data_IF_825169700494
#
_entry.id   IF_825169700494
#
_cell.length_a   1.000
_cell.length_b   1.000
_cell.length_c   1.000
_cell.angle_alpha   90.00
_cell.angle_beta   90.00
_cell.angle_gamma   90.00
#
_symmetry.space_group_name_H-M   'P 1'
#
loop_
_entity.id
_entity.type
_entity.pdbx_description
1 polymer ?
#
# COMPACT_ATOMS: atom_id res chain seq x y z
N UNK A 1 28.02 39.40 -86.31
CA UNK A 1 27.82 38.18 -86.00
C UNK A 1 28.42 38.11 -84.17
N UNK A 2 28.13 39.22 -83.68
CA UNK A 2 29.08 38.76 -81.81
C UNK A 2 27.68 38.69 -80.83
N UNK A 3 26.43 38.65 -81.23
CA UNK A 3 25.14 39.39 -80.50
C UNK A 3 24.87 37.56 -80.25
N UNK A 4 24.76 36.59 -81.17
CA UNK A 4 24.02 35.43 -81.37
C UNK A 4 24.74 34.20 -80.09
N UNK A 5 26.05 34.29 -79.90
CA UNK A 5 26.92 33.95 -78.37
C UNK A 5 26.60 34.15 -77.38
N UNK A 6 26.31 35.34 -76.91
CA UNK A 6 25.74 35.74 -75.56
C UNK A 6 24.65 35.40 -74.81
N UNK A 7 23.57 35.41 -75.99
CA UNK A 7 22.34 34.64 -75.27
C UNK A 7 22.05 33.14 -75.23
N UNK A 8 23.41 32.13 -75.47
CA UNK A 8 23.27 30.75 -75.46
C UNK A 8 23.96 30.36 -74.27
N UNK A 9 24.66 31.01 -73.61
CA UNK A 9 25.78 31.07 -72.77
C UNK A 9 25.05 31.22 -72.01
N UNK A 10 23.91 32.07 -71.49
CA UNK A 10 23.43 32.74 -70.34
C UNK A 10 22.20 31.68 -69.99
N UNK A 11 21.55 30.92 -71.05
CA UNK A 11 20.25 30.36 -71.38
C UNK A 11 20.61 28.63 -70.57
N UNK A 12 22.04 28.04 -71.37
CA UNK A 12 22.34 27.02 -70.62
C UNK A 12 22.37 27.17 -69.05
N UNK A 13 22.89 27.95 -68.36
CA UNK A 13 23.71 28.45 -66.99
C UNK A 13 22.22 28.64 -66.05
N UNK A 14 21.20 28.90 -66.59
CA UNK A 14 20.03 29.05 -66.41
C UNK A 14 19.20 27.48 -66.47
N UNK A 15 19.22 27.13 -67.29
CA UNK A 15 19.20 25.66 -66.97
C UNK A 15 19.25 24.84 -66.09
N UNK A 16 21.20 24.55 -65.77
CA UNK A 16 21.58 24.09 -64.47
C UNK A 16 21.36 24.86 -63.48
N UNK A 17 21.12 25.73 -63.34
CA UNK A 17 20.71 26.11 -61.78
C UNK A 17 19.39 25.58 -61.37
N UNK A 18 17.92 25.25 -62.68
CA UNK A 18 17.01 25.18 -62.20
C UNK A 18 17.14 23.41 -62.01
N UNK A 19 17.92 22.58 -62.72
CA UNK A 19 18.49 20.93 -62.16
C UNK A 19 18.60 21.42 -60.75
N UNK A 20 19.75 21.89 -60.23
CA UNK A 20 20.27 21.95 -58.98
C UNK A 20 19.42 22.12 -57.95
N UNK A 21 18.06 22.96 -57.76
CA UNK A 21 17.02 23.38 -57.25
C UNK A 21 15.98 22.07 -57.47
N UNK A 22 15.92 21.63 -57.84
CA UNK A 22 14.46 20.46 -58.27
C UNK A 22 15.32 19.39 -57.64
N UNK A 23 16.88 18.94 -57.25
CA UNK A 23 17.26 17.89 -56.69
C UNK A 23 17.21 18.64 -55.20
N UNK A 24 18.09 19.79 -55.12
CA UNK A 24 17.58 20.20 -53.50
C UNK A 24 16.46 20.02 -52.51
N UNK A 25 15.32 20.40 -53.56
CA UNK A 25 13.61 20.18 -53.12
C UNK A 25 13.30 18.65 -52.93
N UNK A 26 13.60 18.39 -53.74
CA UNK A 26 13.48 16.47 -53.70
C UNK A 26 14.31 16.29 -52.35
N UNK A 27 15.44 16.10 -52.37
CA UNK A 27 16.19 15.88 -50.97
C UNK A 27 15.68 16.26 -49.93
N UNK A 28 14.68 17.34 -49.66
CA UNK A 28 14.59 18.60 -48.26
C UNK A 28 12.93 17.76 -47.80
N UNK A 29 12.34 17.10 -49.35
CA UNK A 29 11.00 16.80 -48.94
C UNK A 29 10.88 15.51 -48.74
N UNK A 30 12.04 14.50 -49.11
CA UNK A 30 12.51 13.00 -48.38
C UNK A 30 13.02 13.23 -46.97
N UNK A 31 13.63 14.17 -46.31
CA UNK A 31 14.11 14.26 -45.54
C UNK A 31 12.96 14.72 -44.50
N UNK A 32 12.04 15.75 -44.70
CA UNK A 32 10.77 15.91 -44.26
C UNK A 32 9.92 14.52 -44.30
N UNK A 33 9.62 13.94 -44.86
CA UNK A 33 8.68 12.87 -45.35
C UNK A 33 9.21 11.70 -44.39
N UNK A 34 10.72 11.50 -44.49
CA UNK A 34 11.21 10.52 -43.32
C UNK A 34 10.84 10.82 -42.08
N UNK A 35 11.20 11.98 -41.51
CA UNK A 35 10.87 12.67 -40.08
C UNK A 35 9.67 12.66 -39.48
N UNK A 36 8.28 13.16 -40.72
CA UNK A 36 7.80 12.53 -40.19
C UNK A 36 7.06 11.03 -40.02
N UNK A 37 7.28 10.58 -40.90
CA UNK A 37 7.49 9.05 -41.16
C UNK A 37 7.74 8.31 -39.60
N UNK A 38 8.60 8.57 -38.82
CA UNK A 38 9.49 8.56 -37.80
C UNK A 38 8.65 8.74 -36.15
N UNK A 39 8.13 10.27 -37.02
CA UNK A 39 7.03 10.65 -35.62
C UNK A 39 6.02 10.18 -35.08
N UNK A 40 5.15 9.63 -36.33
CA UNK A 40 3.98 8.80 -36.93
C UNK A 40 4.02 7.51 -35.94
N UNK A 41 5.33 6.36 -36.22
CA UNK A 41 5.64 5.66 -35.45
C UNK A 41 5.79 5.75 -34.06
N UNK A 42 6.76 6.24 -33.87
CA UNK A 42 7.09 6.74 -32.21
C UNK A 42 6.03 7.22 -31.41
N UNK A 43 5.02 7.74 -32.14
CA UNK A 43 4.08 8.56 -31.76
C UNK A 43 3.01 7.26 -31.39
N UNK A 44 2.49 6.05 -32.50
CA UNK A 44 1.84 5.39 -32.15
C UNK A 44 2.38 4.39 -30.96
N UNK A 45 3.54 3.78 -31.12
CA UNK A 45 4.48 3.06 -30.14
C UNK A 45 3.94 4.13 -28.67
N UNK A 46 3.98 4.79 -28.72
CA UNK A 46 4.20 5.47 -27.39
C UNK A 46 2.76 5.51 -26.41
N UNK A 47 1.58 5.99 -27.90
CA UNK A 47 0.27 5.92 -27.48
C UNK A 47 -0.16 4.33 -26.88
N UNK A 48 0.43 3.15 -27.21
CA UNK A 48 0.36 1.61 -27.46
C UNK A 48 0.72 1.36 -25.82
N UNK A 49 2.10 2.22 -25.73
CA UNK A 49 2.57 2.28 -24.69
C UNK A 49 1.96 2.37 -22.96
N UNK A 50 0.96 3.70 -23.18
CA UNK A 50 0.14 3.78 -22.06
C UNK A 50 -1.03 3.44 -22.11
N UNK A 51 -1.39 2.69 -23.15
CA UNK A 51 -2.85 1.54 -23.04
C UNK A 51 -2.09 0.61 -22.57
N UNK A 52 -1.08 -0.54 -23.08
CA UNK A 52 -0.06 -1.49 -21.75
C UNK A 52 -0.60 -0.61 -20.47
N UNK A 53 0.10 0.29 -20.19
CA UNK A 53 0.11 0.59 -18.57
C UNK A 53 -0.83 0.73 -17.52
N UNK A 54 -2.03 1.04 -18.52
CA UNK A 54 -3.49 1.61 -18.11
C UNK A 54 -3.68 -0.08 -17.73
N UNK A 55 -3.74 -0.62 -18.64
CA UNK A 55 -3.65 -2.41 -18.55
C UNK A 55 -2.70 -2.93 -17.92
N UNK A 56 -1.53 -2.95 -17.18
CA UNK A 56 -0.92 -3.70 -16.27
C UNK A 56 -1.64 -3.04 -14.62
N UNK A 57 -1.93 -1.57 -14.61
CA UNK A 57 -2.12 -1.19 -13.60
C UNK A 57 -3.62 -1.68 -12.81
N UNK A 58 -4.80 -1.45 -14.14
CA UNK A 58 -6.33 -2.50 -13.49
C UNK A 58 -5.80 -3.51 -13.08
N UNK A 59 -5.14 -4.55 -13.91
CA UNK A 59 -4.15 -5.80 -13.78
C UNK A 59 -3.54 -6.28 -12.49
N UNK A 60 -2.77 -5.30 -12.00
CA UNK A 60 -2.16 -4.96 -10.56
C UNK A 60 -3.19 -4.76 -9.71
N UNK A 61 -3.79 -3.79 -9.89
CA UNK A 61 -5.21 -3.46 -8.88
C UNK A 61 -5.87 -4.85 -8.47
N UNK A 62 -6.77 -5.23 -9.54
CA UNK A 62 -7.60 -6.30 -9.42
C UNK A 62 -6.53 -7.78 -8.80
N UNK A 63 -5.72 -8.03 -8.83
CA UNK A 63 -4.82 -8.71 -8.44
C UNK A 63 -4.56 -8.58 -6.93
N UNK A 64 -3.97 -7.16 -6.13
CA UNK A 64 -4.17 -6.90 -5.52
C UNK A 64 -5.40 -6.54 -4.56
N UNK A 65 -6.21 -6.69 -4.62
CA UNK A 65 -7.47 -6.57 -4.30
C UNK A 65 -8.07 -7.96 -3.58
N UNK A 66 -7.55 -8.67 -5.18
CA UNK A 66 -8.07 -10.52 -4.51
C UNK A 66 -7.28 -11.23 -3.83
N UNK A 67 -6.00 -10.70 -3.67
CA UNK A 67 -5.03 -10.54 -2.24
C UNK A 67 -5.87 -10.27 -1.19
N UNK A 68 -6.19 -9.60 -0.95
CA UNK A 68 -6.85 -8.32 -0.13
C UNK A 68 -8.00 -9.48 0.27
N UNK A 69 -8.44 -9.70 -0.43
CA UNK A 69 -10.06 -10.73 0.24
C UNK A 69 -10.12 -11.77 0.67
N UNK A 70 -8.96 -12.69 -0.02
CA UNK A 70 -8.33 -13.94 0.53
C UNK A 70 -7.96 -13.32 2.08
N UNK A 71 -7.15 -12.68 2.36
CA UNK A 71 -6.56 -12.19 3.93
C UNK A 71 -7.91 -11.98 4.83
N UNK A 72 -9.18 -11.20 4.03
CA UNK A 72 -10.51 -10.70 4.77
C UNK A 72 -10.84 -12.00 5.04
N UNK A 73 -10.83 -13.32 4.12
CA UNK A 73 -11.30 -14.64 4.75
C UNK A 73 -10.83 -15.23 5.83
N UNK A 74 -9.68 -14.27 6.54
CA UNK A 74 -8.92 -15.42 7.36
C UNK A 74 -9.04 -15.12 9.00
N UNK A 75 -10.01 -16.25 9.81
CA UNK A 75 -9.37 -16.00 11.18
C UNK A 75 -8.46 -15.99 11.75
N UNK A 76 -7.49 -15.18 12.48
CA UNK A 76 -6.69 -14.66 12.67
C UNK A 76 -5.46 -14.26 12.66
N UNK A 77 -4.11 -14.36 13.54
CA UNK A 77 -3.11 -13.68 12.62
C UNK A 77 -2.38 -14.38 11.31
N UNK A 78 -2.38 -13.28 10.60
CA UNK A 78 -1.50 -13.93 9.14
C UNK A 78 0.06 -13.70 9.14
N UNK A 79 0.72 -14.02 10.65
CA UNK A 79 1.98 -13.94 10.97
C UNK A 79 2.60 -15.55 10.19
N UNK A 80 3.65 -15.38 9.44
CA UNK A 80 3.94 -16.42 9.00
C UNK A 80 3.06 -17.15 8.03
N UNK A 81 1.96 -16.63 7.23
CA UNK A 81 1.41 -17.32 6.45
C UNK A 81 1.61 -17.47 4.96
N UNK A 82 1.65 -18.29 4.33
CA UNK A 82 2.09 -18.89 2.83
C UNK A 82 0.62 -19.17 1.79
N UNK A 83 1.20 -18.35 0.94
CA UNK A 83 0.01 -18.33 0.00
C UNK A 83 0.00 -19.76 -1.04
N UNK A 84 -1.25 -20.57 -0.83
CA UNK A 84 -1.65 -21.83 -1.69
C UNK A 84 -1.53 -21.66 -2.95
N UNK A 85 -0.82 -22.03 -3.66
CA UNK A 85 -1.27 -22.78 -5.22
C UNK A 85 -2.74 -22.20 -5.49
N UNK A 86 -3.66 -22.51 -5.39
CA UNK A 86 -4.85 -22.16 -5.37
C UNK A 86 -5.21 -20.22 -5.23
N UNK A 87 -4.69 -20.02 -4.15
CA UNK A 87 -4.63 -19.04 -3.96
C UNK A 87 -3.89 -17.41 -4.84
N UNK A 88 -2.91 -17.80 -5.20
CA UNK A 88 -2.02 -17.22 -6.19
C UNK A 88 -2.79 -17.71 -7.35
N UNK A 89 -3.41 -19.02 -7.97
CA UNK A 89 -4.30 -19.00 -9.12
C UNK A 89 -5.20 -17.95 -9.44
N UNK A 90 -6.21 -17.87 -7.91
CA UNK A 90 -6.86 -16.51 -7.55
C UNK A 90 -6.70 -15.12 -7.70
N UNK A 91 -5.79 -15.22 -7.61
CA UNK A 91 -5.08 -13.89 -7.88
C UNK A 91 -4.56 -13.48 -8.92
N UNK A 92 -4.00 -14.79 -9.58
CA UNK A 92 -3.42 -14.02 -11.31
C UNK A 92 -5.06 -14.69 -11.87
N UNK A 93 -5.64 -15.20 -11.48
CA UNK A 93 -7.23 -15.34 -12.37
C UNK A 93 -8.11 -13.70 -12.18
N UNK A 94 -7.97 -12.56 -11.29
CA UNK A 94 -8.29 -11.78 -11.17
C UNK A 94 -7.62 -10.67 -12.09
N UNK A 95 -6.16 -10.61 -12.13
CA UNK A 95 -5.28 -10.06 -12.47
C UNK A 95 -6.06 -10.13 -13.98
N UNK A 96 -5.49 -11.47 -14.85
CA UNK A 96 -5.54 -11.64 -15.88
C UNK A 96 -6.86 -10.80 -16.76
N UNK A 97 -7.92 -11.50 -15.90
CA UNK A 97 -9.37 -10.96 -16.28
C UNK A 97 -9.40 -9.35 -16.67
N UNK A 98 -8.97 -8.77 -15.42
CA UNK A 98 -8.99 -7.21 -15.14
C UNK A 98 -7.86 -6.27 -16.64
N UNK A 99 -6.62 -6.96 -16.64
CA UNK A 99 -5.86 -7.20 -18.24
C UNK A 99 -6.49 -6.91 -19.59
N UNK A 100 -7.88 -8.12 -19.59
CA UNK A 100 -8.03 -8.39 -20.61
C UNK A 100 -9.26 -7.58 -20.90
N UNK A 101 -9.61 -6.63 -20.25
CA UNK A 101 -10.68 -5.54 -20.56
C UNK A 101 -10.26 -4.06 -21.07
N UNK A 102 -8.66 -4.27 -21.37
CA UNK A 102 -7.89 -3.58 -21.64
C UNK A 102 -8.06 -3.57 -23.36
N UNK A 103 -7.27 -2.43 -24.31
CA UNK A 103 -6.80 -2.79 -25.06
C UNK A 103 -5.19 -1.74 -25.85
N UNK A 104 -4.35 -2.56 -26.30
CA UNK A 104 -3.21 -1.83 -26.98
C UNK A 104 -3.43 -1.56 -28.35
N UNK A 105 -3.02 -0.76 -29.32
CA UNK A 105 -2.77 -0.54 -30.42
C UNK A 105 -3.83 -2.02 -31.11
N UNK A 106 -5.47 -1.25 -30.80
CA UNK A 106 -6.47 -2.55 -31.12
C UNK A 106 -6.63 -3.65 -31.37
N UNK A 107 -5.72 -4.47 -29.91
CA UNK A 107 -5.17 -5.69 -29.90
C UNK A 107 -5.78 -5.84 -28.18
N UNK A 108 -7.14 -6.64 -27.78
CA UNK A 108 -6.86 -7.06 -26.31
C UNK A 108 -5.56 -7.69 -25.49
N UNK A 109 -5.62 -7.27 -24.52
CA UNK A 109 -4.75 -7.59 -23.70
C UNK A 109 -4.37 -8.49 -22.90
N UNK A 110 -4.35 -9.54 -23.48
CA UNK A 110 -3.95 -10.80 -23.01
C UNK A 110 -2.73 -10.84 -21.87
N UNK A 111 -2.69 -10.99 -20.56
CA UNK A 111 -1.87 -11.37 -19.52
C UNK A 111 -1.74 -12.44 -19.06
N UNK A 112 0.04 -13.43 -19.54
CA UNK A 112 0.11 -14.81 -19.26
C UNK A 112 0.43 -14.16 -18.02
N UNK A 113 0.03 -15.48 -17.48
CA UNK A 113 0.45 -15.85 -16.26
C UNK A 113 1.90 -15.70 -15.44
N UNK A 114 2.83 -16.38 -16.15
CA UNK A 114 4.18 -15.92 -16.33
C UNK A 114 4.61 -14.23 -15.80
N UNK A 115 3.58 -13.21 -16.37
CA UNK A 115 4.07 -12.11 -16.28
C UNK A 115 3.28 -11.12 -14.69
N UNK A 116 2.39 -12.39 -14.02
CA UNK A 116 1.98 -12.03 -12.68
C UNK A 116 2.60 -12.49 -11.55
N UNK A 117 2.99 -11.53 -11.09
CA UNK A 117 3.65 -12.01 -9.36
C UNK A 117 3.11 -11.54 -7.93
N UNK A 118 3.21 -12.62 -7.03
CA UNK A 118 3.04 -11.96 -5.43
C UNK A 118 4.04 -11.35 -5.26
N UNK A 119 4.16 -10.71 -4.40
CA UNK A 119 5.19 -10.65 -3.55
C UNK A 119 5.19 -9.41 -1.93
N UNK A 120 6.36 -8.51 -2.05
CA UNK A 120 6.25 -7.16 -1.15
C UNK A 120 7.07 -6.11 -1.81
N UNK A 121 6.43 -5.26 -2.06
CA UNK A 121 7.38 -4.12 -2.69
C UNK A 121 7.54 -3.22 -1.19
N UNK A 122 9.35 -3.02 -1.49
CA UNK A 122 10.00 -2.01 -0.82
C UNK A 122 10.17 -0.39 -1.21
N UNK A 123 9.15 0.40 -0.93
CA UNK A 123 8.81 1.74 -1.06
C UNK A 123 10.23 2.80 -0.38
N UNK A 124 11.37 2.52 0.15
CA UNK A 124 12.27 3.07 0.23
C UNK A 124 13.37 2.69 -1.01
N UNK A 125 13.58 1.13 -1.37
CA UNK A 125 14.25 0.91 -2.72
C UNK A 125 13.66 1.15 -3.58
N UNK A 126 12.44 1.12 -3.98
CA UNK A 126 11.77 1.22 -5.08
C UNK A 126 11.98 -0.45 -5.74
N UNK A 127 11.74 -1.46 -5.23
CA UNK A 127 12.26 -2.50 -5.09
C UNK A 127 11.16 -3.65 -4.86
N UNK A 128 10.46 -4.82 -6.07
CA UNK A 128 9.71 -5.65 -5.94
C UNK A 128 10.60 -7.17 -5.32
N UNK A 129 9.96 -7.81 -4.26
CA UNK A 129 11.03 -8.86 -4.34
C UNK A 129 9.67 -10.05 -4.24
N UNK A 130 9.74 -11.10 -5.32
CA UNK A 130 8.81 -12.08 -5.25
C UNK A 130 8.62 -13.34 -3.91
N UNK A 131 7.48 -13.40 -3.25
CA UNK A 131 7.40 -14.13 -2.53
C UNK A 131 6.17 -14.85 -2.16
N UNK A 132 5.62 -15.95 -2.01
CA UNK A 132 4.51 -16.67 -1.32
C UNK A 132 4.58 -16.09 0.01
N UNK A 133 5.13 -16.09 1.18
CA UNK A 133 5.04 -15.71 2.49
C UNK A 133 4.64 -14.18 3.10
N UNK A 134 3.32 -14.01 2.72
CA UNK A 134 2.94 -13.17 3.37
C UNK A 134 2.88 -11.84 2.41
N UNK A 135 3.18 -12.22 1.47
CA UNK A 135 2.90 -10.98 -0.32
C UNK A 135 1.74 -9.83 0.42
N UNK A 136 2.27 -8.66 -0.15
CA UNK A 136 1.82 -7.71 0.16
C UNK A 136 1.23 -7.19 -1.11
N UNK A 137 1.66 -7.06 -2.22
CA UNK A 137 1.81 -6.55 -3.62
C UNK A 137 1.96 -7.80 -4.73
N UNK A 138 0.95 -7.10 -5.79
CA UNK A 138 1.05 -8.07 -6.78
C UNK A 138 1.66 -7.48 -7.78
N UNK A 139 2.69 -7.56 -8.62
CA UNK A 139 3.45 -6.86 -10.15
C UNK A 139 2.75 -7.76 -11.17
N UNK A 140 2.40 -6.66 -12.07
CA UNK A 140 1.77 -7.55 -13.56
C UNK A 140 2.70 -6.58 -14.57
N UNK A 141 3.56 -7.31 -15.64
CA UNK A 141 4.06 -6.97 -16.60
C UNK A 141 2.86 -7.45 -18.00
N UNK A 142 2.38 -6.08 -18.73
CA UNK A 142 1.87 -6.48 -20.23
C UNK A 142 3.01 -6.08 -21.20
N UNK A 143 2.59 -6.62 -22.43
CA UNK A 143 3.81 -6.87 -23.38
C UNK A 143 2.70 -6.54 -24.68
N UNK A 144 2.99 -6.15 -25.84
CA UNK A 144 2.68 -6.00 -27.54
C UNK A 144 4.79 -6.35 -28.12
N UNK A 145 4.80 -8.02 -27.68
CA UNK A 145 6.02 -8.24 -28.10
C UNK A 145 5.67 -9.97 -28.94
N UNK A 146 6.92 -10.62 -29.04
CA UNK A 146 6.94 -11.91 -29.55
C UNK A 146 6.15 -13.06 -28.50
N UNK A 147 6.54 -12.51 -27.25
CA UNK A 147 5.74 -13.13 -26.15
C UNK A 147 4.42 -13.53 -25.98
N UNK A 148 3.90 -11.98 -25.98
CA UNK A 148 2.37 -11.83 -25.99
C UNK A 148 1.90 -10.49 -26.58
N UNK A 149 0.59 -10.94 -27.32
CA UNK A 149 -0.08 -9.76 -27.95
C UNK A 149 0.19 -9.19 -29.21
N UNK A 150 1.56 -9.72 -29.45
CA UNK A 150 2.40 -9.64 -30.69
C UNK A 150 2.78 -8.64 -30.79
N UNK A 151 3.87 -7.95 -31.36
CA UNK A 151 4.55 -6.52 -31.61
C UNK A 151 3.35 -5.75 -32.57
N UNK A 152 3.78 -4.01 -32.10
CA UNK A 152 3.21 -3.23 -33.08
C UNK A 152 3.92 -3.40 -34.50
N UNK A 153 2.93 -3.51 -35.36
CA UNK A 153 3.18 -2.89 -36.59
C UNK A 153 3.91 -1.34 -36.89
N UNK A 154 5.15 -1.23 -37.62
CA UNK A 154 5.35 -0.15 -38.04
C UNK A 154 4.78 0.62 -39.52
N UNK A 155 4.32 1.85 -39.47
CA UNK A 155 3.52 2.02 -40.92
C UNK A 155 5.00 2.32 -41.94
N UNK A 156 5.50 3.21 -41.41
CA UNK A 156 6.76 3.73 -42.42
C UNK A 156 8.16 3.30 -42.34
N UNK A 157 8.66 3.01 -40.82
CA UNK A 157 9.55 2.50 -40.75
C UNK A 157 9.99 0.80 -41.62
N UNK A 158 8.67 0.50 -41.61
CA UNK A 158 8.51 -0.50 -42.45
C UNK A 158 9.57 -0.95 -43.55
N UNK A 159 9.26 0.59 -44.54
CA UNK A 159 10.39 0.95 -46.12
C UNK A 159 11.82 0.51 -45.58
N UNK A 160 12.11 1.11 -44.61
CA UNK A 160 13.55 0.84 -44.14
C UNK A 160 13.92 -0.09 -43.67
N UNK A 161 12.77 -1.79 -43.34
CA UNK A 161 13.70 -3.10 -42.79
C UNK A 161 12.67 -3.37 -41.39
N UNK A 162 12.47 -1.69 -40.50
CA UNK A 162 11.97 -2.06 -39.21
C UNK A 162 10.12 -2.42 -38.92
N UNK A 163 10.10 -3.50 -39.21
CA UNK A 163 8.65 -4.02 -39.87
C UNK A 163 7.37 -3.80 -38.46
N UNK A 164 8.37 -4.01 -37.31
CA UNK A 164 7.28 -3.86 -36.08
C UNK A 164 8.30 -3.28 -34.79
N UNK A 165 7.42 -3.39 -34.10
CA UNK A 165 8.12 -2.44 -32.45
C UNK A 165 7.81 -2.98 -31.02
N UNK A 166 8.88 -3.60 -30.37
CA UNK A 166 8.16 -4.42 -28.95
C UNK A 166 8.13 -3.06 -28.33
N UNK A 167 6.71 -3.26 -27.20
CA UNK A 167 6.36 -2.75 -25.85
C UNK A 167 6.47 -3.43 -24.60
N UNK A 168 6.55 -2.83 -23.56
CA UNK A 168 5.96 -3.47 -22.43
C UNK A 168 5.76 -2.31 -21.58
N UNK A 169 5.13 -2.64 -20.31
CA UNK A 169 4.57 -2.00 -19.35
C UNK A 169 4.55 -2.62 -18.01
N UNK A 170 4.55 -2.01 -16.78
CA UNK A 170 4.96 -2.67 -15.65
C UNK A 170 4.07 -1.78 -14.47
N UNK A 171 3.26 -2.26 -14.16
CA UNK A 171 2.56 -1.83 -13.04
C UNK A 171 2.99 -2.69 -11.58
N UNK A 172 3.02 -2.41 -10.17
CA UNK A 172 3.22 -2.99 -8.95
C UNK A 172 1.83 -2.65 -7.97
N UNK A 173 1.01 -3.11 -7.53
CA UNK A 173 -0.02 -2.35 -6.03
C UNK A 173 -0.02 -3.22 -5.11
N UNK A 174 0.10 -2.74 -3.99
CA UNK A 174 0.08 -3.32 -2.77
C UNK A 174 -0.95 -2.55 -2.07
N UNK A 175 -1.15 -3.88 -0.75
CA UNK A 175 -1.88 -3.89 0.26
C UNK A 175 -1.29 -2.53 1.21
N UNK A 176 -1.68 -1.09 1.45
CA UNK A 176 -1.80 -0.16 1.87
C UNK A 176 -1.84 -0.41 3.62
N UNK A 177 -0.72 0.14 4.72
CA UNK A 177 -1.19 -0.38 5.66
C UNK A 177 -2.16 1.11 6.23
N UNK A 178 -2.93 0.86 7.14
CA UNK A 178 -4.42 1.26 7.26
C UNK A 178 -3.80 2.96 7.89
N UNK A 179 -4.45 3.69 7.05
CA UNK A 179 -4.36 4.90 7.36
C UNK A 179 -5.63 5.95 7.85
N UNK A 180 -6.72 5.42 8.21
CA UNK A 180 -7.83 5.80 8.43
C UNK A 180 -8.76 4.71 9.87
N UNK A 181 -8.74 5.05 10.75
CA UNK A 181 -10.27 4.31 11.26
C UNK A 181 -11.08 4.95 11.34
N UNK A 182 -12.62 4.33 11.00
CA UNK A 182 -13.83 5.01 11.26
C UNK A 182 -14.46 5.45 12.38
N UNK A 183 -15.24 5.68 12.90
CA UNK A 183 -16.01 5.65 14.46
C UNK A 183 -16.53 4.56 14.96
N UNK A 184 -15.69 3.93 16.05
CA UNK A 184 -15.99 2.75 16.82
C UNK A 184 -14.94 1.39 16.44
N UNK A 185 -14.16 1.63 15.31
CA UNK A 185 -13.18 1.03 15.12
C UNK A 185 -12.02 0.85 16.29
N UNK A 186 -11.69 1.71 16.56
CA UNK A 186 -10.82 1.86 17.90
C UNK A 186 -11.42 1.19 19.45
N UNK A 187 -11.69 0.10 19.61
CA UNK A 187 -12.81 -0.45 20.63
C UNK A 187 -11.84 -0.42 21.95
N UNK A 188 -10.98 -0.16 21.91
CA UNK A 188 -9.64 -0.09 23.31
C UNK A 188 -9.12 0.96 23.51
N UNK A 189 -9.30 1.22 25.19
CA UNK A 189 -9.10 2.96 25.87
C UNK A 189 -7.63 2.61 25.58
N UNK A 190 -6.50 2.24 24.63
CA UNK A 190 -5.00 2.39 25.06
C UNK A 190 -4.75 2.42 23.45
N UNK A 191 -3.56 2.57 23.43
CA UNK A 191 -2.71 2.65 22.01
C UNK A 191 -1.10 2.32 21.97
N UNK A 192 -0.32 2.12 21.07
CA UNK A 192 0.97 1.74 21.29
C UNK A 192 2.05 2.60 20.85
N UNK A 193 3.10 3.27 21.85
CA UNK A 193 3.84 4.03 21.28
C UNK A 193 4.76 3.60 19.42
N UNK A 194 4.79 4.21 18.46
CA UNK A 194 5.72 3.88 17.63
C UNK A 194 7.17 3.34 17.72
N UNK A 195 7.78 3.75 19.31
CA UNK A 195 8.86 3.65 19.60
C UNK A 195 8.89 1.76 19.88
N UNK A 196 8.09 0.91 20.27
CA UNK A 196 7.89 -0.54 20.12
C UNK A 196 8.10 -1.01 18.79
N UNK A 197 7.10 -0.36 17.77
CA UNK A 197 7.68 -0.88 16.36
C UNK A 197 9.64 -0.20 16.06
N UNK A 198 9.63 0.77 16.36
CA UNK A 198 10.57 1.52 15.79
C UNK A 198 12.26 0.25 16.39
N UNK A 199 12.15 -0.13 17.70
CA UNK A 199 12.81 -1.12 18.27
C UNK A 199 12.89 -2.81 17.55
N UNK A 200 12.23 -2.30 16.77
CA UNK A 200 12.81 -4.02 16.23
C UNK A 200 11.57 -5.02 16.38
N UNK A 201 10.37 -5.05 17.12
CA UNK A 201 9.43 -5.77 17.51
C UNK A 201 8.19 -4.85 16.44
N UNK A 202 7.37 -5.86 16.26
CA UNK A 202 5.99 -6.00 15.43
C UNK A 202 5.57 -7.65 15.53
N UNK A 203 4.74 -7.92 14.41
CA UNK A 203 3.80 -8.68 14.04
C UNK A 203 4.21 -10.37 15.32
N UNK A 204 3.78 -11.09 15.83
CA UNK A 204 3.97 -12.21 16.32
C UNK A 204 4.44 -11.80 17.79
N UNK A 205 4.96 -10.63 18.04
CA UNK A 205 5.79 -10.16 19.20
C UNK A 205 4.53 -9.20 20.36
N UNK A 206 4.93 -9.90 21.65
CA UNK A 206 4.32 -9.52 22.58
C UNK A 206 4.36 -8.05 23.19
N UNK A 207 3.28 -7.27 23.47
CA UNK A 207 2.95 -6.11 23.89
C UNK A 207 2.61 -5.87 25.13
N UNK A 208 3.07 -5.13 26.33
CA UNK A 208 2.37 -5.58 27.28
C UNK A 208 2.06 -3.89 28.17
N UNK A 209 1.44 -3.57 28.84
CA UNK A 209 1.13 -2.27 29.74
C UNK A 209 0.91 -2.52 30.68
N UNK A 210 2.12 -2.14 31.65
CA UNK A 210 1.55 -1.95 32.76
C UNK A 210 2.44 -0.39 33.55
N UNK A 211 1.83 0.69 33.87
CA UNK A 211 2.09 1.75 34.38
C UNK A 211 3.44 1.99 35.10
N UNK A 212 4.11 0.50 35.61
CA UNK A 212 5.56 1.04 36.68
C UNK A 212 6.40 -0.11 36.33
N UNK A 213 6.78 -0.37 34.82
CA UNK A 213 7.83 -0.46 34.23
C UNK A 213 8.00 0.02 33.05
N UNK A 214 9.05 1.14 33.13
CA UNK A 214 9.16 2.52 32.05
C UNK A 214 10.45 1.85 31.53
N UNK A 215 10.45 2.34 30.25
CA UNK A 215 11.83 2.26 29.52
C UNK A 215 12.04 0.65 28.62
N UNK A 216 11.48 -0.50 28.78
CA UNK A 216 11.18 -1.67 28.05
C UNK A 216 10.32 -1.74 26.63
N UNK A 217 10.43 -1.09 25.56
CA UNK A 217 9.60 -1.35 24.41
C UNK A 217 8.72 -2.19 24.47
N UNK A 218 8.58 -3.38 25.13
CA UNK A 218 7.58 -4.39 24.78
C UNK A 218 6.93 -3.76 26.27
N UNK A 219 6.68 -3.01 26.95
CA UNK A 219 5.78 -2.15 27.57
C UNK A 219 5.29 -0.66 27.38
N UNK A 220 5.38 -0.27 26.00
CA UNK A 220 5.25 1.26 25.12
C UNK A 220 4.10 1.37 24.97
N UNK A 221 2.95 1.13 25.81
CA UNK A 221 1.40 1.60 25.75
C UNK A 221 1.12 2.26 26.38
N UNK A 222 0.49 3.12 26.15
CA UNK A 222 -0.45 4.24 27.08
C UNK A 222 -2.09 3.84 26.83
N UNK A 223 -2.99 4.71 28.08
CA UNK A 223 -3.82 4.72 28.36
C UNK A 223 -4.50 6.02 27.26
N UNK A 224 -5.55 5.58 26.34
CA UNK A 224 -5.89 6.32 25.07
C UNK A 224 -7.18 7.18 25.93
N UNK A 225 -7.45 8.49 25.96
CA UNK A 225 -8.91 9.46 26.17
C UNK A 225 -9.54 9.82 25.28
N UNK A 226 -8.97 9.16 23.91
CA UNK A 226 -9.53 9.81 22.54
C UNK A 226 -9.53 11.21 22.59
N UNK A 227 -10.37 11.82 22.20
CA UNK A 227 -10.64 13.37 22.05
C UNK A 227 -10.91 14.04 23.59
N UNK A 228 -11.37 13.56 24.73
CA UNK A 228 -11.41 13.68 25.89
C UNK A 228 -10.00 14.21 26.52
N UNK A 229 -10.32 15.55 27.00
CA UNK A 229 -8.89 16.19 28.08
C UNK A 229 -9.56 16.39 29.05
N UNK A 230 -8.78 16.74 30.12
CA UNK A 230 -7.92 16.06 30.49
C UNK A 230 -7.96 14.20 30.45
N UNK A 231 -6.78 13.73 30.31
CA UNK A 231 -7.07 11.55 30.42
C UNK A 231 -6.87 11.26 31.88
N UNK A 232 -7.89 11.98 32.33
CA UNK A 232 -8.18 11.46 33.78
C UNK A 232 -8.18 10.18 34.44
N UNK A 233 -8.41 9.37 35.11
CA UNK A 233 -9.03 8.52 35.90
C UNK A 233 -10.64 8.12 35.90
N UNK A 234 -11.27 9.56 35.82
CA UNK A 234 -12.59 9.87 35.97
C UNK A 234 -13.28 9.64 34.69
N UNK A 235 -12.51 10.03 33.65
CA UNK A 235 -12.77 10.27 32.13
C UNK A 235 -12.45 8.94 31.72
N UNK A 236 -11.52 8.17 31.61
CA UNK A 236 -11.47 6.84 31.66
C UNK A 236 -12.16 5.89 31.77
N UNK A 237 -12.39 5.98 33.22
CA UNK A 237 -13.20 5.21 33.51
C UNK A 237 -14.92 5.60 32.93
N UNK A 238 -15.25 6.40 32.70
CA UNK A 238 -16.35 6.77 31.98
C UNK A 238 -16.36 6.37 30.43
N UNK A 239 -15.29 6.20 29.77
CA UNK A 239 -15.04 5.46 28.52
C UNK A 239 -15.28 4.32 28.75
N UNK A 240 -14.59 3.54 29.55
CA UNK A 240 -14.87 2.00 29.64
C UNK A 240 -16.13 1.59 29.93
N UNK A 241 -16.85 2.49 30.66
CA UNK A 241 -17.82 1.86 31.04
C UNK A 241 -18.98 2.15 29.97
N UNK A 242 -18.64 3.30 29.17
CA UNK A 242 -19.53 3.43 27.86
C UNK A 242 -19.75 2.42 26.27
N UNK A 243 -18.28 2.11 26.51
CA UNK A 243 -17.54 0.86 26.14
C UNK A 243 -18.31 -0.31 26.27
N UNK A 244 -18.13 -0.56 27.46
CA UNK A 244 -19.29 -2.17 28.49
C UNK A 244 -20.52 -1.62 27.55
N UNK A 245 -21.38 -0.81 28.20
CA UNK A 245 -22.96 -0.32 27.67
C UNK A 245 -23.21 0.25 26.36
N UNK A 246 -22.53 0.21 25.59
CA UNK A 246 -22.34 0.89 23.96
C UNK A 246 -22.82 1.98 23.71
N UNK A 247 -22.19 2.66 24.55
CA UNK A 247 -22.63 4.04 24.53
C UNK A 247 -21.94 5.29 24.51
N UNK A 248 -20.78 4.44 24.59
CA UNK A 248 -19.81 5.51 24.08
C UNK A 248 -19.42 4.76 22.72
N UNK A 249 -19.27 6.25 21.58
CA UNK A 249 -18.31 5.70 20.55
C UNK A 249 -17.22 6.50 20.09
N UNK A 250 -15.75 5.59 20.27
CA UNK A 250 -14.64 5.80 20.00
C UNK A 250 -14.59 6.93 18.52
N UNK A 251 -14.07 8.54 18.77
CA UNK A 251 -14.19 9.04 16.73
C UNK A 251 -13.34 8.19 16.39
N UNK A 252 -13.59 8.80 15.07
CA UNK A 252 -12.64 8.54 13.84
C UNK A 252 -11.28 9.49 13.84
N UNK A 253 -10.33 8.91 13.49
CA UNK A 253 -8.88 8.66 13.36
C UNK A 253 -8.10 8.93 11.98
N UNK A 254 -6.79 9.53 11.65
CA UNK A 254 -6.81 9.33 10.12
C UNK A 254 -4.70 9.74 11.00
N UNK A 255 -3.83 8.69 10.31
CA UNK A 255 -3.00 8.98 10.69
C UNK A 255 -2.39 10.00 10.07
N UNK A 256 -1.17 10.79 10.62
CA UNK A 256 -0.81 12.67 10.26
C UNK A 256 -1.28 13.26 10.17
N UNK A 257 -2.90 13.25 10.81
CA UNK A 257 -3.70 13.97 10.44
C UNK A 257 -4.38 14.36 12.27
N UNK A 258 -4.46 13.18 12.82
CA UNK A 258 -5.51 13.65 14.17
C UNK A 258 -4.20 12.98 15.10
N UNK A 259 -4.57 13.98 16.33
CA UNK A 259 -4.37 13.92 17.63
C UNK A 259 -5.09 13.29 18.83
N UNK A 260 -4.84 12.24 19.62
CA UNK A 260 -5.28 11.79 20.30
C UNK A 260 -4.91 12.05 21.63
N UNK A 261 -5.97 11.85 23.18
CA UNK A 261 -5.14 12.36 24.43
C UNK A 261 -4.73 11.01 25.14
N UNK A 262 -3.70 10.59 25.41
CA UNK A 262 -2.53 9.72 26.08
C UNK A 262 -2.26 9.79 27.32
N UNK A 263 -2.33 9.01 28.25
CA UNK A 263 -1.83 9.32 29.60
C UNK A 263 -0.74 7.79 30.13
N UNK A 264 -0.07 7.91 30.98
CA UNK A 264 0.87 6.89 30.96
C UNK A 264 0.79 6.70 32.66
N UNK A 265 0.11 7.11 33.57
CA UNK A 265 -0.80 7.03 35.08
C UNK A 265 -1.30 6.09 35.61
N UNK A 266 -1.09 5.52 36.43
CA UNK A 266 -1.85 4.29 37.23
C UNK A 266 -3.43 4.99 37.44
N UNK A 267 -4.03 4.33 36.72
CA UNK A 267 -5.86 4.16 36.99
C UNK A 267 -6.43 3.73 37.67
N UNK A 268 -6.31 3.53 39.11
CA UNK A 268 -6.34 2.64 39.69
C UNK A 268 -7.82 1.89 39.79
N UNK A 269 -9.13 3.04 39.37
CA UNK A 269 -10.20 3.14 39.04
C UNK A 269 -10.65 2.43 37.81
N UNK A 270 -10.36 2.30 37.07
CA UNK A 270 -10.07 2.09 35.32
C UNK A 270 -10.15 0.45 35.41
N UNK A 271 -9.35 0.00 36.83
CA UNK A 271 -9.03 -1.45 36.40
C UNK A 271 -9.96 -2.52 36.21
N UNK A 272 -11.13 -2.10 37.48
CA UNK A 272 -11.93 -3.60 37.41
C UNK A 272 -13.00 -3.49 35.95
N UNK A 273 -13.13 -2.34 35.82
CA UNK A 273 -14.43 -2.11 34.61
C UNK A 273 -13.60 -2.35 33.12
N UNK A 274 -11.93 -2.14 33.28
CA UNK A 274 -11.33 -3.06 31.59
C UNK A 274 -11.70 -4.26 31.82
N UNK A 275 -11.55 -5.48 33.02
CA UNK A 275 -11.45 -6.45 33.17
C UNK A 275 -12.67 -6.88 32.84
N UNK A 276 -14.10 -6.49 32.94
CA UNK A 276 -15.21 -6.65 32.48
C UNK A 276 -15.43 -6.47 31.46
N UNK A 277 -15.14 -5.70 30.67
CA UNK A 277 -15.23 -5.21 29.24
C UNK A 277 -14.13 -6.06 28.74
N UNK A 278 -13.18 -6.63 28.97
CA UNK A 278 -12.21 -7.59 28.32
C UNK A 278 -12.99 -9.10 28.17
N UNK A 279 -13.47 -9.25 29.50
CA UNK A 279 -14.43 -10.57 30.12
C UNK A 279 -15.81 -10.81 28.59
N UNK A 280 -16.42 -9.37 28.46
CA UNK A 280 -17.75 -9.16 27.81
C UNK A 280 -16.74 -9.47 26.28
N UNK A 281 -15.76 -8.64 26.04
CA UNK A 281 -15.11 -8.88 24.20
C UNK A 281 -14.88 -10.53 24.32
N UNK A 282 -14.41 -11.29 25.19
CA UNK A 282 -13.77 -12.41 25.15
C UNK A 282 -15.16 -13.68 25.07
N UNK A 283 -16.17 -13.64 25.30
CA UNK A 283 -17.24 -14.37 25.44
C UNK A 283 -17.21 -14.95 24.31
N UNK A 284 -16.94 -14.62 23.08
CA UNK A 284 -17.42 -15.28 21.86
C UNK A 284 -16.11 -15.78 21.18
N UNK A 285 -14.92 -14.98 21.61
CA UNK A 285 -13.29 -15.73 21.25
C UNK A 285 -12.38 -14.68 21.48
N UNK A 286 -11.23 -14.52 21.29
CA UNK A 286 -10.31 -13.94 21.47
C UNK A 286 -10.87 -12.49 21.21
N UNK A 287 -10.21 -11.19 21.70
CA UNK A 287 -10.62 -9.86 21.84
C UNK A 287 -9.41 -9.29 21.20
N UNK A 288 -9.90 -8.90 19.66
CA UNK A 288 -9.28 -8.80 18.57
C UNK A 288 -9.12 -6.77 18.42
N UNK A 289 -7.72 -5.98 18.95
CA UNK A 289 -8.24 -4.59 19.55
C UNK A 289 -8.12 -4.02 17.96
N UNK A 290 -8.75 -2.97 17.27
CA UNK A 290 -7.46 -1.99 16.50
C UNK A 290 -7.42 -1.13 17.46
N UNK A 291 -5.92 -0.59 17.73
CA UNK A 291 -5.26 0.53 18.42
C UNK A 291 -4.47 1.31 17.44
N UNK A 292 -4.55 2.63 17.79
CA UNK A 292 -3.84 3.68 17.40
C UNK A 292 -2.46 3.18 18.03
N UNK A 293 -1.34 4.07 16.49
CA UNK A 293 0.06 3.71 16.91
C UNK A 293 0.05 5.19 17.17
N UNK A 294 1.17 6.16 18.46
CA UNK A 294 0.94 7.50 18.41
C UNK A 294 2.13 7.70 18.59
N UNK A 295 3.24 8.94 17.77
CA UNK A 295 4.07 9.07 17.47
C UNK A 295 4.96 9.28 19.46
N UNK A 296 6.12 8.83 19.10
CA UNK A 296 6.71 8.82 19.98
C UNK A 296 8.00 8.44 20.40
N UNK A 297 9.06 8.78 21.32
CA UNK A 297 10.74 8.13 21.04
C UNK A 297 10.79 7.52 22.71
N UNK A 298 9.39 6.96 23.65
CA UNK A 298 9.36 6.44 24.39
C UNK A 298 8.29 6.06 24.49
N UNK A 299 8.16 5.51 26.16
CA UNK A 299 6.69 4.37 26.32
C UNK A 299 5.74 5.75 27.73
N UNK A 300 6.17 6.83 27.52
CA UNK A 300 5.82 7.57 28.28
C UNK A 300 4.71 9.17 27.89
N UNK A 301 3.95 8.13 27.60
CA UNK A 301 2.79 9.47 26.64
C UNK A 301 1.93 10.52 27.79
N UNK A 302 1.86 11.78 27.29
CA UNK A 302 1.76 12.56 27.89
C UNK A 302 0.81 13.95 27.26
N UNK A 303 -0.82 13.74 27.72
CA UNK A 303 -1.16 14.71 26.64
C UNK A 303 -2.06 14.62 25.12
N UNK A 304 -1.75 15.08 24.29
CA UNK A 304 -2.28 15.03 22.98
C UNK A 304 -0.93 14.39 22.20
N UNK A 305 -1.29 13.34 21.65
CA UNK A 305 -0.22 12.56 20.67
C UNK A 305 -0.47 12.59 19.43
N UNK A 306 0.18 13.03 18.15
CA UNK A 306 0.10 12.80 17.09
C UNK A 306 -0.30 11.30 16.32
N UNK A 307 -1.30 10.47 15.63
CA UNK A 307 -1.39 9.20 15.53
C UNK A 307 -0.46 9.00 14.09
N UNK A 308 -0.08 8.25 14.27
CA UNK A 308 0.96 7.70 12.92
C UNK A 308 0.82 6.73 12.23
N UNK A 309 -0.20 5.67 12.70
CA UNK A 309 -0.74 4.49 11.97
C UNK A 309 -1.80 3.70 12.91
N UNK A 310 -2.20 2.83 12.73
CA UNK A 310 -2.73 1.76 13.33
C UNK A 310 -2.64 0.41 13.25
N UNK A 311 -2.58 -0.03 14.45
CA UNK A 311 -2.07 -2.11 14.39
C UNK A 311 -3.66 -3.33 15.34
N UNK A 312 -3.03 -4.15 15.06
CA UNK A 312 -4.45 -5.02 15.50
C UNK A 312 -3.80 -5.71 16.47
N UNK A 313 -4.07 -6.16 18.04
CA UNK A 313 -3.75 -6.86 18.55
C UNK A 313 -4.58 -7.74 19.63
N UNK A 314 -3.77 -8.62 19.58
CA UNK A 314 -5.56 -9.98 20.21
C UNK A 314 -4.81 -9.96 21.99
N UNK A 315 -5.72 -9.36 22.17
CA UNK A 315 -5.27 -9.28 23.85
C UNK A 315 -5.67 -10.25 24.88
N UNK A 316 -4.83 -10.85 24.96
CA UNK A 316 -4.77 -12.72 25.85
C UNK A 316 -4.72 -12.33 27.29
N UNK A 317 -4.89 -10.89 27.89
CA UNK A 317 -5.08 -10.77 29.43
C UNK A 317 -4.95 -9.53 29.88
N UNK A 318 -6.01 -9.34 30.57
CA UNK A 318 -6.37 -8.12 31.58
C UNK A 318 -6.10 -8.16 33.48
N UNK A 319 -5.22 -7.92 33.80
CA UNK A 319 -5.37 -8.21 35.40
C UNK A 319 -5.62 -6.98 36.11
N UNK A 320 -6.52 -6.49 37.34
CA UNK A 320 -6.45 -5.63 38.20
C UNK A 320 -5.05 -5.77 39.03
N UNK A 321 -5.11 -4.48 39.51
CA UNK A 321 -3.73 -4.54 40.78
C UNK A 321 -4.09 -5.29 42.15
N UNK A 322 -3.52 -5.98 42.66
CA UNK A 322 -3.35 -7.43 43.53
C UNK A 322 -3.68 -8.46 43.10
N UNK A 323 -3.85 -8.68 41.79
CA UNK A 323 -4.17 -10.24 40.94
C UNK A 323 -2.93 -10.76 41.25
N UNK A 324 -2.78 -12.07 41.37
CA UNK A 324 -0.88 -13.11 41.53
C UNK A 324 -1.05 -13.32 39.93
N UNK A 325 -1.76 -13.39 39.25
CA UNK A 325 -1.46 -13.75 37.74
C UNK A 325 -1.14 -12.83 37.01
N UNK A 326 -0.69 -11.61 37.00
CA UNK A 326 -0.14 -10.43 36.75
C UNK A 326 1.43 -10.65 36.21
N UNK A 327 1.78 -11.12 37.39
CA UNK A 327 3.44 -11.77 37.52
C UNK A 327 3.72 -12.55 36.20
N UNK A 328 2.68 -13.69 36.09
CA UNK A 328 2.38 -14.95 35.27
C UNK A 328 2.63 -14.14 33.39
N UNK A 329 1.57 -12.92 33.78
CA UNK A 329 1.12 -12.86 32.24
C UNK A 329 1.51 -11.60 31.58
N UNK A 330 2.38 -10.46 32.36
CA UNK A 330 2.66 -9.71 32.65
C UNK A 330 4.46 -9.73 32.89
N UNK A 331 5.22 -9.88 32.33
CA UNK A 331 6.88 -9.81 32.10
C UNK A 331 7.32 -8.83 32.82
N UNK A 332 8.22 -9.07 34.10
CA UNK A 332 8.25 -7.74 35.29
C UNK A 332 7.49 -6.86 35.72
N UNK A 333 6.19 -6.88 35.52
CA UNK A 333 5.11 -6.70 36.04
C UNK A 333 5.26 -6.83 37.72
N UNK A 334 4.95 -6.21 38.85
CA UNK A 334 4.84 -5.59 40.15
C UNK A 334 2.80 -6.43 40.27
N UNK A 335 2.31 -7.53 41.22
CA UNK A 335 1.17 -7.66 41.39
C UNK A 335 0.74 -6.69 42.02
N UNK A 336 1.04 -5.54 42.46
CA UNK A 336 -0.06 -4.97 43.15
C UNK A 336 -0.25 -3.74 41.78
N UNK A 337 0.31 -3.72 40.92
CA UNK A 337 -0.39 -2.82 39.86
C UNK A 337 -0.87 -3.64 38.37
N UNK A 338 -1.94 -3.13 37.87
CA UNK A 338 -2.74 -3.91 36.59
C UNK A 338 -2.25 -4.06 35.76
N UNK A 339 -2.34 -5.05 34.71
CA UNK A 339 -1.80 -5.28 33.76
C UNK A 339 -2.58 -5.52 32.64
N UNK A 340 -1.72 -5.23 31.01
CA UNK A 340 -2.55 -5.64 30.09
C UNK A 340 -1.47 -6.52 29.05
N UNK A 341 -1.91 -7.82 28.50
CA UNK A 341 -0.75 -8.64 27.71
C UNK A 341 -1.89 -8.49 26.11
N UNK A 342 -0.90 -8.27 25.25
CA UNK A 342 -1.39 -9.08 24.01
C UNK A 342 -0.67 -9.23 23.26
N UNK A 343 -0.90 -9.82 21.81
CA UNK A 343 0.03 -10.15 20.79
C UNK A 343 -0.11 -9.12 19.42
N UNK A 344 0.99 -8.50 18.89
CA UNK A 344 0.45 -7.64 17.69
C UNK A 344 0.34 -8.91 16.73
N UNK A 345 -1.18 -8.44 16.15
CA UNK A 345 -1.46 -9.52 14.95
C UNK A 345 -1.36 -8.80 13.62
N UNK A 346 -0.72 -9.67 12.87
CA UNK A 346 -0.88 -9.29 11.18
C UNK A 346 -2.28 -9.49 10.78
N UNK A 347 -2.84 -8.66 10.45
CA UNK A 347 -3.93 -9.00 10.28
C UNK A 347 -4.53 -7.76 8.78
N UNK A 348 -5.87 -8.20 8.25
CA UNK A 348 -6.20 -6.82 7.71
C UNK A 348 -7.47 -6.25 8.29
N UNK A 349 -7.86 -4.97 7.63
CA UNK A 349 -8.57 -4.16 8.05
C UNK A 349 -9.68 -3.69 6.51
N UNK A 350 -10.76 -4.22 7.04
CA UNK A 350 -11.98 -4.21 5.89
C UNK A 350 -12.25 -2.85 5.61
N UNK A 351 -12.30 -2.46 4.78
CA UNK A 351 -12.51 -1.31 4.16
C UNK A 351 -11.41 -0.26 4.40
N UNK A 352 -10.06 -0.16 5.25
CA UNK A 352 -9.43 0.36 5.87
C UNK A 352 -8.41 0.73 4.48
N UNK A 353 -8.80 2.00 3.67
CA UNK A 353 -7.50 2.58 2.92
C UNK A 353 -7.15 3.56 2.95
N UNK A 354 -5.79 4.00 2.28
CA UNK A 354 -5.07 5.37 2.22
C UNK A 354 -4.02 4.60 2.46
N UNK A 355 -2.73 6.22 1.51
CA UNK A 355 -1.59 6.70 1.63
C UNK A 355 -1.24 7.13 2.68
N UNK A 356 -0.40 6.62 3.90
CA UNK A 356 0.10 7.93 4.86
C UNK A 356 0.10 7.27 6.05
N UNK A 357 -0.43 6.28 6.34
CA UNK A 357 -0.06 4.88 8.00
C UNK A 357 1.53 4.70 7.47
N UNK A 358 1.58 3.99 9.00
CA UNK A 358 3.12 3.62 9.08
C UNK A 358 2.94 2.23 9.34
N UNK A 359 3.62 1.46 8.69
CA UNK A 359 3.22 -0.23 8.08
C UNK A 359 3.60 -1.27 9.88
N UNK A 360 2.59 -0.66 10.59
CA UNK A 360 2.49 -1.37 11.95
C UNK A 360 1.70 -3.02 11.99
N UNK A 361 1.40 -3.58 10.76
CA UNK A 361 1.41 -4.90 10.87
C UNK A 361 -0.31 -4.83 10.67
N UNK A 362 -1.10 -3.89 10.56
CA UNK A 362 -2.21 -3.49 9.68
C UNK A 362 -2.18 -3.28 8.66
N UNK A 363 -3.02 -4.31 7.75
CA UNK A 363 -3.11 -3.27 5.88
C UNK A 363 -4.60 -3.49 5.93
N UNK A 364 -4.98 -2.34 4.85
CA UNK A 364 -6.17 -2.25 4.27
C UNK A 364 -6.42 -3.26 3.26
N UNK A 365 -7.44 -3.68 2.86
CA UNK A 365 -7.50 -4.13 2.15
C UNK A 365 -8.22 -3.66 0.55
N UNK A 366 -8.13 -2.46 0.08
CA UNK A 366 -8.00 -1.41 -0.92
C UNK A 366 -6.83 -1.35 -1.53
N UNK A 367 -6.29 -1.66 -2.14
CA UNK A 367 -4.85 -1.56 -2.80
C UNK A 367 -4.67 -0.17 -3.58
N UNK A 368 -3.32 0.00 -3.53
CA UNK A 368 -2.92 1.29 -4.61
C UNK A 368 -2.20 0.96 -5.15
N UNK A 369 -1.86 1.62 -6.09
CA UNK A 369 -0.55 1.45 -7.00
C UNK A 369 0.67 2.27 -6.47
N UNK A 370 2.12 1.85 -6.64
CA UNK A 370 2.99 2.25 -6.38
C UNK A 370 4.19 2.25 -6.78
N UNK A 371 4.39 1.30 -8.44
CA UNK A 371 5.07 1.89 -9.40
C UNK A 371 3.84 1.29 -10.77
#
# INVERSE_FOLDING_TARGET
MKKKISRRIVMTRLNDQQGVIAVTVALVVTVMLAMTALALDVGHALVARNQLQNASDAAALAGARALGVIYEGMSGSLTGYTLTSGEVTNIVNAASVAGADNQAAGVTVTVNAADISVGIWNSATRTFAPTTVLPRAVRVTTRRDGTANGPISTFLASIIGATSVSVTAVATAQLNPVSVMGPGDMDAPFGISEFFFNSGFGCGDTIQFSPSVPGNPQTCAGWQAFDISPPSANNMNGIVIGLINGTYTPPSASAGLTTLNFTNGNMASVWANLVTLWQIRTQSGPWVAQLPVYAGSDCSPSGAQSIVGFTTVTINYVGEPGNANNALNCSGSNPSTGCISGVITCNVFEGGGGSGGGGFGTFGTIPGLVE
#
